data_IF_222072871138
#
_entry.id   IF_222072871138
#
_cell.length_a   1.000
_cell.length_b   1.000
_cell.length_c   1.000
_cell.angle_alpha   90.00
_cell.angle_beta   90.00
_cell.angle_gamma   90.00
#
_symmetry.space_group_name_H-M   'P 1'
#
loop_
_entity.id
_entity.type
_entity.pdbx_description
1 polymer ?
#
# COMPACT_ATOMS: atom_id res chain seq x y z
N UNK A 1 7.27 -9.44 -11.49
CA UNK A 1 7.21 -8.25 -11.72
C UNK A 1 8.36 -7.29 -10.99
N UNK A 2 9.34 -6.42 -11.40
CA UNK A 2 10.29 -5.73 -10.39
C UNK A 2 9.78 -5.53 -9.68
N UNK A 3 9.89 -5.56 -7.77
CA UNK A 3 9.21 -5.42 -6.76
C UNK A 3 9.47 -3.43 -6.68
N UNK A 4 10.80 -2.96 -6.98
CA UNK A 4 11.00 -1.62 -6.63
C UNK A 4 10.40 -0.96 -7.71
N UNK A 5 10.63 -1.29 -9.32
CA UNK A 5 9.76 -0.78 -9.98
C UNK A 5 8.18 -0.66 -10.11
N UNK A 6 7.71 -1.42 -9.14
CA UNK A 6 6.20 -1.68 -8.71
C UNK A 6 5.96 -0.62 -7.70
N UNK A 7 7.16 -0.07 -6.72
CA UNK A 7 7.07 1.05 -6.08
C UNK A 7 7.36 2.20 -6.58
N UNK A 8 7.87 2.46 -7.59
CA UNK A 8 8.15 3.86 -8.16
C UNK A 8 6.66 4.11 -9.39
N UNK A 9 6.02 3.11 -9.73
CA UNK A 9 5.25 3.27 -10.45
C UNK A 9 3.52 3.17 -9.30
N UNK A 10 3.98 2.49 -8.25
CA UNK A 10 2.59 3.02 -7.40
C UNK A 10 2.52 5.09 -7.02
N UNK A 11 4.01 5.11 -6.59
CA UNK A 11 4.26 6.77 -6.30
C UNK A 11 3.66 7.67 -6.97
N UNK A 12 4.07 6.99 -8.55
CA UNK A 12 4.17 8.15 -9.23
C UNK A 12 2.42 8.51 -9.71
N UNK A 13 1.94 7.06 -9.36
CA UNK A 13 0.16 6.46 -9.89
C UNK A 13 -0.94 7.93 -8.20
N UNK A 14 -0.05 7.36 -7.46
CA UNK A 14 -1.27 8.06 -6.24
C UNK A 14 -0.65 9.68 -6.74
N UNK A 15 0.76 10.08 -6.45
CA UNK A 15 1.24 11.52 -6.52
C UNK A 15 0.60 12.10 -7.98
N UNK A 16 0.70 11.66 -8.96
CA UNK A 16 -0.25 12.48 -10.35
C UNK A 16 -1.55 12.43 -9.74
N UNK A 17 -2.66 10.84 -9.23
CA UNK A 17 -3.89 11.61 -8.96
C UNK A 17 -4.08 12.57 -8.02
N UNK A 18 -3.44 12.49 -6.62
CA UNK A 18 -3.51 13.51 -6.14
C UNK A 18 -3.10 14.90 -5.96
N UNK A 19 -2.02 15.41 -6.89
CA UNK A 19 -1.52 16.62 -6.78
C UNK A 19 -2.63 17.32 -7.42
N UNK A 20 -3.96 17.30 -8.58
CA UNK A 20 -4.72 18.45 -8.37
C UNK A 20 -5.61 19.15 -7.41
N UNK A 21 -5.18 18.69 -6.42
CA UNK A 21 -5.96 18.41 -5.06
C UNK A 21 -5.35 19.09 -3.84
N UNK A 22 -3.94 19.50 -4.05
CA UNK A 22 -3.21 19.79 -3.13
C UNK A 22 -3.12 20.74 -2.33
N UNK A 23 -4.32 22.35 -2.65
CA UNK A 23 -4.93 23.60 -2.83
C UNK A 23 -5.83 23.34 -1.57
N UNK A 24 -7.10 21.89 -2.01
CA UNK A 24 -8.20 21.46 -1.51
C UNK A 24 -7.73 21.48 0.26
N UNK A 25 -9.11 21.07 0.96
CA UNK A 25 -8.85 20.65 2.40
C UNK A 25 -9.01 19.34 2.31
N UNK A 26 -7.39 18.95 3.07
CA UNK A 26 -7.16 17.91 3.25
C UNK A 26 -7.71 17.38 4.97
N UNK A 27 -8.43 18.16 5.75
CA UNK A 27 -9.23 17.55 6.58
C UNK A 27 -10.51 16.74 6.73
N UNK A 28 -11.25 16.92 5.48
CA UNK A 28 -12.28 16.06 5.21
C UNK A 28 -11.83 14.86 5.20
N UNK A 29 -12.87 13.47 5.44
CA UNK A 29 -12.37 12.06 5.46
C UNK A 29 -12.05 11.51 4.36
N UNK A 30 -11.23 10.86 4.43
CA UNK A 30 -10.42 9.98 3.31
C UNK A 30 -11.58 9.09 2.81
N UNK A 31 -12.60 8.92 1.90
CA UNK A 31 -13.92 7.71 1.49
C UNK A 31 -14.39 7.36 2.71
N UNK A 32 -14.62 6.39 2.82
CA UNK A 32 -15.09 6.09 4.09
C UNK A 32 -14.77 5.77 5.64
N UNK A 33 -13.26 6.36 5.19
CA UNK A 33 -12.19 6.37 6.44
C UNK A 33 -12.78 7.32 7.57
N UNK A 34 -12.73 7.11 8.66
CA UNK A 34 -13.14 7.93 9.66
C UNK A 34 -11.90 9.02 9.76
N UNK A 35 -10.65 9.06 9.20
CA UNK A 35 -9.44 9.14 8.96
C UNK A 35 -9.62 10.33 8.14
N UNK A 36 -8.78 11.62 8.01
CA UNK A 36 -8.80 12.77 7.75
C UNK A 36 -7.91 12.48 6.13
N UNK A 37 -8.12 12.84 5.33
CA UNK A 37 -6.85 12.66 3.75
C UNK A 37 -5.89 13.10 3.76
N UNK A 38 -5.46 13.65 5.07
CA UNK A 38 -4.35 14.83 5.19
C UNK A 38 -3.45 13.06 6.41
N UNK A 39 -3.89 12.55 7.40
CA UNK A 39 -3.83 11.86 8.29
C UNK A 39 -3.54 10.64 7.45
N UNK A 40 -4.05 9.83 6.81
CA UNK A 40 -4.28 8.91 5.69
C UNK A 40 -3.04 9.03 5.09
N UNK A 41 -2.30 10.28 4.43
CA UNK A 41 -1.27 10.44 3.86
C UNK A 41 -0.01 10.30 4.61
N UNK A 42 -0.07 11.22 5.63
CA UNK A 42 1.00 11.25 6.78
C UNK A 42 1.45 9.50 6.85
N UNK A 43 0.27 8.74 7.60
CA UNK A 43 0.47 7.23 7.78
C UNK A 43 0.98 6.60 6.55
N UNK A 44 0.52 6.23 5.41
CA UNK A 44 0.93 5.85 4.37
C UNK A 44 2.39 6.35 4.42
N UNK A 45 3.34 7.45 4.45
CA UNK A 45 4.35 7.90 4.31
C UNK A 45 5.06 7.08 5.46
N UNK A 46 4.61 7.37 6.70
CA UNK A 46 5.33 6.77 8.04
C UNK A 46 5.28 4.85 8.07
N UNK A 47 4.24 4.32 7.12
CA UNK A 47 4.25 2.61 7.10
C UNK A 47 5.79 2.50 6.40
N UNK A 48 5.74 3.64 5.01
CA UNK A 48 6.98 2.77 4.41
C UNK A 48 7.89 3.59 4.82
N UNK A 49 8.43 4.33 5.57
CA UNK A 49 9.25 4.79 5.88
C UNK A 49 9.28 3.49 7.30
N UNK A 50 8.71 2.76 7.73
CA UNK A 50 8.91 1.92 8.89
C UNK A 50 9.50 0.77 7.95
N UNK A 51 8.80 0.26 7.11
CA UNK A 51 9.13 -1.07 6.30
C UNK A 51 10.84 -1.16 5.28
N UNK A 52 10.83 0.42 5.08
CA UNK A 52 12.22 0.84 4.91
C UNK A 52 13.47 0.60 5.96
N UNK A 53 12.82 1.11 6.98
CA UNK A 53 13.47 0.90 8.12
C UNK A 53 14.13 -0.44 8.29
N UNK A 54 12.92 -1.30 8.34
CA UNK A 54 12.57 -2.86 8.85
C UNK A 54 13.51 -3.77 8.28
N UNK A 55 13.29 -3.81 7.08
CA UNK A 55 14.37 -4.76 5.71
C UNK A 55 15.86 -3.97 5.68
N UNK A 56 16.14 -2.45 6.04
CA UNK A 56 17.33 -2.33 5.59
C UNK A 56 18.24 -2.50 6.99
N UNK A 57 17.47 -2.78 8.51
CA UNK A 57 18.05 -2.70 9.55
C UNK A 57 17.94 -4.72 10.18
N UNK A 58 17.41 -5.40 8.76
CA UNK A 58 17.29 -6.42 9.02
C UNK A 58 16.92 -7.07 10.10
N UNK A 59 15.78 -6.44 11.06
CA UNK A 59 14.92 -6.39 12.00
C UNK A 59 14.12 -7.46 12.36
N UNK A 60 14.82 -8.32 13.67
CA UNK A 60 14.35 -9.94 13.27
C UNK A 60 13.22 -10.57 14.37
N UNK A 61 12.63 -9.39 15.23
CA UNK A 61 11.60 -9.75 16.33
C UNK A 61 10.47 -8.50 16.55
N UNK A 62 10.85 -7.28 16.41
CA UNK A 62 9.88 -6.11 16.47
C UNK A 62 9.99 -5.21 15.13
N UNK A 63 9.27 -4.20 15.63
CA UNK A 63 9.67 -2.93 14.80
C UNK A 63 10.81 -1.79 15.38
N UNK A 64 11.76 -1.91 14.72
CA UNK A 64 12.23 -0.79 15.08
C UNK A 64 12.19 0.78 15.61
N UNK A 65 11.87 1.30 16.59
CA UNK A 65 11.42 2.28 17.54
C UNK A 65 11.67 3.14 16.56
N UNK A 66 10.65 4.10 15.87
CA UNK A 66 10.59 4.95 14.99
C UNK A 66 9.44 5.47 14.55
N UNK A 67 9.01 6.32 14.58
CA UNK A 67 8.04 7.64 14.29
C UNK A 67 8.29 8.25 13.21
N UNK A 68 7.31 8.92 13.03
CA UNK A 68 7.61 9.99 12.12
C UNK A 68 5.81 10.96 11.22
N UNK A 69 6.14 11.81 10.93
CA UNK A 69 5.31 12.80 10.24
C UNK A 69 5.31 13.92 10.39
N UNK A 70 4.50 14.66 8.81
CA UNK A 70 4.66 15.96 8.26
C UNK A 70 5.19 17.07 9.33
N UNK A 71 5.72 18.41 9.02
CA UNK A 71 5.65 19.21 10.00
C UNK A 71 4.16 19.99 10.33
N UNK A 72 4.04 20.64 11.50
CA UNK A 72 2.57 21.03 11.90
C UNK A 72 2.40 22.22 11.17
N UNK A 73 2.82 22.88 10.12
CA UNK A 73 2.76 23.80 9.03
C UNK A 73 2.84 23.52 8.02
N UNK A 74 3.10 22.17 7.61
CA UNK A 74 3.03 21.52 6.00
C UNK A 74 1.84 21.81 5.64
N UNK A 75 2.08 22.53 4.06
CA UNK A 75 0.95 22.52 4.09
C UNK A 75 0.47 20.88 2.99
N UNK A 76 -0.62 20.59 1.87
CA UNK A 76 -0.81 19.59 1.52
C UNK A 76 0.00 18.87 0.15
N UNK A 77 0.73 19.77 -0.30
CA UNK A 77 1.64 19.58 -1.25
C UNK A 77 3.22 19.45 -0.51
N UNK A 78 3.77 19.33 0.73
CA UNK A 78 4.52 18.98 1.36
C UNK A 78 4.33 17.64 1.86
N UNK A 79 2.56 17.28 2.05
CA UNK A 79 2.75 15.99 2.67
C UNK A 79 2.61 15.20 1.54
N UNK A 80 2.25 15.39 0.34
CA UNK A 80 2.39 14.77 -0.94
C UNK A 80 3.88 14.44 -1.61
N UNK A 81 4.45 15.81 -1.49
CA UNK A 81 6.05 15.23 -1.52
C UNK A 81 6.55 14.29 -0.07
N UNK A 82 6.28 14.40 1.17
CA UNK A 82 6.40 13.75 1.81
C UNK A 82 6.78 12.22 1.67
N UNK A 83 5.81 11.22 1.39
CA UNK A 83 4.75 10.40 0.99
C UNK A 83 5.54 10.31 -0.73
N UNK A 84 5.71 10.62 -1.26
CA UNK A 84 6.65 10.61 -2.70
C UNK A 84 8.00 10.07 -2.18
N UNK A 85 8.41 11.11 -1.31
CA UNK A 85 9.77 10.56 -1.13
C UNK A 85 9.68 9.77 -0.16
N UNK A 86 8.81 8.85 0.96
CA UNK A 86 9.11 7.57 1.69
C UNK A 86 9.06 6.33 0.79
N UNK A 87 8.10 6.72 -0.27
CA UNK A 87 7.76 6.25 -1.50
C UNK A 87 9.49 5.07 -2.35
N UNK A 88 9.85 6.25 -2.53
CA UNK A 88 11.14 6.31 -3.41
C UNK A 88 12.28 6.07 -2.29
N UNK A 89 12.27 6.22 -1.15
CA UNK A 89 13.52 5.04 0.11
C UNK A 89 12.99 4.04 0.03
N UNK A 90 11.61 3.64 0.22
CA UNK A 90 11.54 2.01 0.52
C UNK A 90 12.24 1.51 -1.33
N UNK A 91 11.80 2.08 -2.28
CA UNK A 91 11.80 1.49 -3.62
C UNK A 91 13.34 1.31 -3.44
N UNK A 92 14.43 2.71 -3.18
CA UNK A 92 15.78 2.21 -3.08
C UNK A 92 16.54 1.01 -2.00
N UNK A 93 15.82 0.88 -0.84
CA UNK A 93 15.40 -0.03 0.30
C UNK A 93 15.86 -1.73 -0.49
N UNK A 94 14.28 -1.71 -1.29
CA UNK A 94 13.81 -3.07 -1.88
C UNK A 94 14.96 -3.46 -3.02
N UNK A 95 15.55 -2.12 -3.52
CA UNK A 95 16.57 -2.48 -4.76
C UNK A 95 17.77 -3.08 -3.88
N UNK A 96 18.20 -2.22 -2.83
CA UNK A 96 19.38 -2.63 -2.32
C UNK A 96 19.11 -4.33 -1.51
N UNK A 97 18.44 -4.61 -0.99
CA UNK A 97 18.10 -5.81 -0.45
C UNK A 97 18.60 -6.94 -0.87
N UNK A 98 19.53 -7.86 -0.31
CA UNK A 98 20.14 -9.10 -0.59
C UNK A 98 18.85 -10.47 -1.07
N UNK A 99 18.72 -11.27 -1.04
CA UNK A 99 17.76 -12.66 -1.13
C UNK A 99 17.63 -12.78 0.45
N UNK A 100 18.55 -12.93 0.52
CA UNK A 100 18.23 -13.73 2.35
C UNK A 100 17.65 -12.45 3.20
N UNK A 101 18.06 -11.34 2.62
CA UNK A 101 17.15 -10.02 3.81
C UNK A 101 16.21 -10.32 4.31
N UNK A 102 16.01 -10.33 5.67
CA UNK A 102 14.07 -10.41 5.83
C UNK A 102 14.09 -9.14 7.33
N UNK A 103 13.15 -8.36 6.66
CA UNK A 103 12.63 -7.15 8.47
C UNK A 103 11.30 -8.12 8.69
N UNK A 104 11.26 -7.67 10.28
CA UNK A 104 10.14 -8.04 10.82
C UNK A 104 9.06 -7.76 10.71
N UNK A 105 7.57 -8.23 10.18
CA UNK A 105 6.46 -7.55 10.00
C UNK A 105 5.24 -8.25 10.97
N UNK A 106 4.48 -7.89 11.45
CA UNK A 106 3.47 -9.08 12.64
C UNK A 106 2.94 -9.85 11.50
N UNK A 107 2.63 -9.57 10.57
CA UNK A 107 2.29 -10.82 9.82
C UNK A 107 3.37 -11.71 9.09
N UNK A 108 4.71 -11.68 9.46
CA UNK A 108 5.93 -12.52 8.48
C UNK A 108 6.87 -12.05 8.65
N UNK A 109 7.85 -12.45 8.66
CA UNK A 109 9.09 -11.93 8.13
C UNK A 109 9.32 -11.21 6.14
N UNK A 110 9.13 -9.91 6.44
CA UNK A 110 9.23 -9.78 4.66
C UNK A 110 10.46 -9.63 4.34
N UNK A 111 10.56 -10.85 3.24
CA UNK A 111 11.61 -10.13 2.12
C UNK A 111 11.26 -9.20 1.23
N UNK A 112 12.28 -9.07 0.61
CA UNK A 112 12.29 -7.53 -0.44
C UNK A 112 10.71 -7.32 -1.32
N UNK A 113 10.38 -8.57 -1.97
CA UNK A 113 9.34 -8.45 -2.57
C UNK A 113 7.95 -8.36 -1.61
N UNK A 114 7.76 -9.12 -0.54
CA UNK A 114 6.81 -8.77 0.58
C UNK A 114 6.48 -7.78 1.33
N UNK A 115 8.04 -6.88 1.27
CA UNK A 115 8.04 -5.37 1.97
C UNK A 115 7.33 -4.27 0.67
N UNK A 116 8.03 -4.62 -0.46
CA UNK A 116 7.01 -3.78 -1.73
C UNK A 116 5.88 -3.74 -2.10
N UNK A 117 5.54 -5.24 -1.38
CA UNK A 117 4.47 -5.73 -1.70
C UNK A 117 3.36 -4.96 -0.86
N UNK A 118 3.69 -4.73 0.57
CA UNK A 118 2.84 -4.12 1.67
C UNK A 118 2.91 -2.59 1.25
N UNK A 119 4.01 -2.24 0.74
CA UNK A 119 4.15 -0.14 0.63
C UNK A 119 3.17 -0.09 -1.02
N UNK A 120 3.26 -1.07 -1.86
CA UNK A 120 2.16 -0.74 -3.10
C UNK A 120 0.93 -0.70 -1.91
N UNK A 121 0.47 -1.59 -1.83
CA UNK A 121 -1.13 -2.00 -1.10
C UNK A 121 -0.91 -0.28 -0.45
N UNK A 122 -0.11 0.21 0.41
CA UNK A 122 -0.32 1.36 1.28
C UNK A 122 -0.51 2.47 0.58
N UNK A 123 0.11 2.52 -0.55
CA UNK A 123 -0.02 3.88 -1.53
C UNK A 123 -1.33 3.74 -2.41
N UNK A 124 -1.50 2.37 -3.00
CA UNK A 124 -2.67 2.38 -4.03
C UNK A 124 -3.84 2.01 -3.23
N UNK A 125 -4.06 1.53 -2.04
CA UNK A 125 -5.19 2.02 -1.33
C UNK A 125 -5.64 3.03 -0.85
N UNK A 126 -4.73 3.27 0.04
CA UNK A 126 -4.65 4.63 0.62
C UNK A 126 -4.78 5.95 -0.53
N UNK A 127 -4.21 5.54 -1.48
CA UNK A 127 -4.33 6.84 -2.35
C UNK A 127 -5.37 6.75 -2.69
N UNK A 128 -6.16 5.51 -2.68
CA UNK A 128 -7.61 5.64 -3.69
C UNK A 128 -8.69 5.87 -2.22
N UNK A 129 -8.05 6.01 -0.92
CA UNK A 129 -9.29 6.35 0.28
C UNK A 129 -9.24 7.69 -0.12
N UNK A 130 -8.15 8.23 0.01
CA UNK A 130 -7.92 9.92 -0.43
C UNK A 130 -8.54 10.32 -1.49
N UNK A 131 -8.32 9.56 -2.95
CA UNK A 131 -8.73 10.51 -4.02
C UNK A 131 -10.46 10.34 -4.24
N UNK A 132 -10.95 9.06 -3.47
CA UNK A 132 -12.40 9.16 -3.05
C UNK A 132 -12.82 10.23 -2.08
N UNK A 133 -11.89 10.93 -1.00
CA UNK A 133 -12.56 11.42 -0.28
C UNK A 133 -12.78 12.88 -0.94
N UNK A 134 -11.71 13.50 -1.72
CA UNK A 134 -11.20 14.58 -2.34
C UNK A 134 -12.27 14.62 -3.72
N UNK A 135 -12.93 13.62 -4.25
CA UNK A 135 -13.81 13.23 -5.69
C UNK A 135 -13.28 13.57 -6.89
N UNK A 136 -11.55 12.61 -6.33
CA UNK A 136 -10.85 12.69 -7.82
C UNK A 136 -11.21 11.03 -8.55
N UNK A 137 -10.97 11.03 -9.52
CA UNK A 137 -10.83 10.35 -10.45
C UNK A 137 -9.58 8.93 -10.02
N UNK A 138 -9.94 8.62 -9.76
CA UNK A 138 -8.50 7.33 -9.61
C UNK A 138 -8.79 5.82 -9.73
N UNK A 139 -7.91 5.21 -10.65
CA UNK A 139 -7.44 3.91 -11.08
C UNK A 139 -6.15 3.48 -11.08
N UNK A 140 -5.89 2.71 -10.17
CA UNK A 140 -4.40 2.19 -10.61
C UNK A 140 -3.84 1.33 -11.29
N UNK A 141 -2.44 0.94 -11.60
CA UNK A 141 -1.93 0.21 -12.57
C UNK A 141 -2.58 -1.29 -12.57
N UNK A 142 -3.45 -1.94 -13.44
CA UNK A 142 -3.86 -3.15 -13.12
C UNK A 142 -2.86 -4.66 -12.74
N UNK A 143 -2.02 -4.37 -13.23
CA UNK A 143 -1.01 -5.40 -13.34
C UNK A 143 -0.20 -5.41 -12.08
N UNK A 144 0.05 -4.12 -11.51
CA UNK A 144 0.29 -3.93 -10.33
C UNK A 144 -0.99 -4.93 -8.89
N UNK A 145 -2.23 -4.14 -9.31
CA UNK A 145 -2.89 -4.49 -9.00
C UNK A 145 -2.84 -6.57 -8.68
N UNK A 146 -3.14 -6.98 -10.13
CA UNK A 146 -3.23 -8.36 -10.19
C UNK A 146 -2.05 -9.39 -9.29
N UNK A 147 -0.42 -8.36 -9.44
CA UNK A 147 0.83 -8.76 -8.72
C UNK A 147 0.52 -8.81 -7.21
N UNK A 148 -0.11 -7.95 -6.50
CA UNK A 148 -0.71 -7.57 -5.22
C UNK A 148 -1.71 -8.85 -4.91
N UNK A 149 -2.42 -9.07 -5.61
CA UNK A 149 -3.47 -10.25 -5.22
C UNK A 149 -2.88 -11.22 -4.75
N UNK A 150 -1.95 -11.75 -6.51
CA UNK A 150 -1.29 -13.17 -6.24
C UNK A 150 -0.38 -12.85 -5.19
N UNK A 151 0.33 -12.39 -4.65
CA UNK A 151 1.53 -12.33 -4.04
C UNK A 151 1.28 -12.05 -2.59
N UNK A 152 0.30 -11.09 -2.04
CA UNK A 152 0.08 -10.78 -0.66
C UNK A 152 -1.73 -11.01 -0.46
N UNK A 153 -2.03 -11.83 -1.18
CA UNK A 153 -3.64 -11.90 -0.44
C UNK A 153 -3.85 -13.20 -1.67
N UNK A 154 -3.08 -14.51 -1.55
CA UNK A 154 -3.59 -15.91 -2.41
C UNK A 154 -4.79 -16.38 -2.09
N UNK A 155 -5.28 -16.20 -1.25
CA UNK A 155 -6.58 -16.74 -1.04
C UNK A 155 -7.77 -16.03 -1.28
N UNK A 156 -7.66 -14.76 -1.52
CA UNK A 156 -8.76 -13.99 -2.10
C UNK A 156 -8.72 -14.10 -3.47
N UNK A 157 -7.64 -13.98 -4.14
CA UNK A 157 -7.10 -13.88 -5.93
C UNK A 157 -7.68 -15.36 -6.42
N UNK A 158 -7.50 -16.84 -5.70
CA UNK A 158 -7.95 -17.95 -5.76
C UNK A 158 -9.13 -17.94 -5.72
N UNK A 159 -10.32 -17.39 -4.87
CA UNK A 159 -11.77 -17.03 -4.89
C UNK A 159 -12.02 -16.47 -5.83
N UNK A 160 -11.53 -15.45 -6.49
CA UNK A 160 -11.74 -14.59 -7.29
C UNK A 160 -11.52 -15.31 -8.45
N UNK A 161 -10.57 -15.32 -8.86
CA UNK A 161 -10.26 -16.46 -10.49
C UNK A 161 -10.84 -18.03 -10.14
N UNK A 162 -12.03 -18.30 -9.18
CA UNK A 162 -13.02 -18.99 -9.47
C UNK A 162 -14.28 -18.88 -10.00
N UNK A 163 -14.29 -17.68 -10.46
CA UNK A 163 -15.42 -16.79 -10.59
C UNK A 163 -15.81 -16.31 -11.85
N UNK A 164 -17.26 -16.56 -12.25
CA UNK A 164 -17.35 -15.65 -13.67
C UNK A 164 -19.02 -14.80 -12.84
N UNK A 165 -19.00 -13.70 -13.78
CA UNK A 165 -18.08 -13.06 -14.08
C UNK A 165 -16.43 -12.47 -13.24
N UNK A 166 -15.80 -12.67 -13.22
CA UNK A 166 -14.22 -12.44 -12.41
C UNK A 166 -14.34 -10.81 -12.40
N UNK A 167 -13.89 -10.52 -11.24
CA UNK A 167 -14.16 -8.69 -11.04
C UNK A 167 -12.44 -8.69 -11.69
N UNK A 168 -12.40 -7.00 -12.06
CA UNK A 168 -11.48 -6.39 -12.24
C UNK A 168 -10.12 -6.18 -11.22
N UNK A 169 -9.23 -6.26 -11.43
CA UNK A 169 -7.88 -6.57 -10.31
C UNK A 169 -8.35 -5.49 -9.11
N UNK A 170 -8.69 -4.01 -9.55
CA UNK A 170 -9.10 -3.06 -8.09
C UNK A 170 -10.05 -3.50 -7.64
N UNK A 171 -11.15 -3.28 -8.26
CA UNK A 171 -12.33 -4.05 -7.59
C UNK A 171 -12.18 -4.96 -6.91
N UNK A 172 -11.07 -5.98 -7.20
CA UNK A 172 -10.71 -7.19 -6.03
C UNK A 172 -10.12 -6.76 -5.03
N UNK A 173 -9.28 -5.92 -5.34
CA UNK A 173 -8.65 -5.62 -3.93
C UNK A 173 -9.00 -4.89 -3.36
N UNK A 174 -10.06 -3.58 -3.39
CA UNK A 174 -10.70 -2.96 -2.64
C UNK A 174 -11.81 -3.95 -2.10
N UNK A 175 -12.42 -4.74 -2.35
CA UNK A 175 -13.12 -6.28 -2.03
C UNK A 175 -12.16 -6.82 -1.01
N UNK A 176 -11.04 -7.00 -1.09
CA UNK A 176 -9.69 -8.19 0.05
C UNK A 176 -9.83 -6.90 0.94
N UNK A 177 -9.80 -5.53 0.87
CA UNK A 177 -9.49 -4.49 1.53
C UNK A 177 -10.64 -3.85 2.46
N UNK A 178 -11.72 -4.34 2.30
CA UNK A 178 -12.84 -3.96 2.71
C UNK A 178 -13.49 -2.87 1.98
N UNK A 179 -12.90 -1.58 1.41
CA UNK A 179 -13.58 -0.83 0.84
C UNK A 179 -14.71 -1.01 -0.31
N UNK A 180 -14.78 -2.52 -0.78
CA UNK A 180 -16.14 -2.91 -1.76
C UNK A 180 -16.54 -3.76 -0.90
N UNK A 181 -17.99 -4.15 -1.31
CA UNK A 181 -18.64 -5.38 -1.37
C UNK A 181 -19.52 -5.32 -2.73
N UNK A 182 -19.09 -6.46 -3.06
CA UNK A 182 -19.73 -6.56 -4.22
C UNK A 182 -21.10 -7.28 -4.18
N UNK A 183 -22.04 -7.56 -4.91
CA UNK A 183 -23.43 -8.03 -4.75
C UNK A 183 -22.98 -9.58 -4.12
N UNK A 184 -22.62 -10.70 -4.64
CA UNK A 184 -21.99 -12.01 -4.93
C UNK A 184 -21.31 -12.36 -3.81
N UNK A 185 -20.22 -11.36 -3.09
CA UNK A 185 -19.07 -11.52 -2.20
C UNK A 185 -19.82 -11.24 -0.83
N UNK A 186 -19.26 -11.63 -0.19
CA UNK A 186 -19.10 -11.72 1.51
C UNK A 186 -18.34 -10.29 1.62
N UNK A 187 -18.61 -9.53 2.65
CA UNK A 187 -18.54 -7.79 2.71
C UNK A 187 -16.91 -8.67 3.64
N UNK A 188 -15.60 -8.29 3.59
CA UNK A 188 -14.34 -8.08 3.98
C UNK A 188 -14.33 -7.27 5.41
N UNK A 189 -14.72 -7.79 6.24
CA UNK A 189 -14.59 -7.29 7.91
C UNK A 189 -13.59 -7.38 8.49
N UNK A 190 -12.41 -7.67 8.40
CA UNK A 190 -10.96 -8.34 8.38
C UNK A 190 -10.69 -8.90 7.81
N UNK A 191 -9.07 -8.52 7.12
CA UNK A 191 -8.03 -8.42 6.73
C UNK A 191 -6.80 -8.74 6.83
N UNK A 192 -5.86 -8.91 6.41
CA UNK A 192 -4.33 -9.54 6.79
C UNK A 192 -3.68 -9.49 5.62
N UNK A 193 -2.74 -8.83 4.87
CA UNK A 193 -1.53 -9.25 4.06
C UNK A 193 -1.04 -10.59 4.28
N UNK A 194 -0.04 -11.47 3.88
CA UNK A 194 0.79 -12.34 4.02
C UNK A 194 2.16 -11.72 3.29
N UNK A 195 2.30 -11.04 4.51
CA UNK A 195 4.36 -10.27 4.64
C UNK A 195 5.61 -11.39 3.77
N UNK A 196 5.38 -12.80 4.39
CA UNK A 196 6.54 -13.61 4.35
C UNK A 196 6.27 -14.12 2.91
N UNK A 197 7.63 -14.47 2.37
CA UNK A 197 7.44 -15.65 1.44
C UNK A 197 6.67 -16.81 1.10
N UNK A 198 6.71 -17.04 0.45
CA UNK A 198 5.35 -17.90 -0.06
C UNK A 198 6.44 -18.95 0.12
N UNK A 199 6.14 -19.97 0.81
CA UNK A 199 6.65 -21.69 0.91
C UNK A 199 6.72 -22.08 -0.83
N UNK A 200 7.96 -22.63 -1.20
CA UNK A 200 7.90 -23.36 -2.43
C UNK A 200 7.05 -24.94 -2.17
N UNK A 201 6.06 -25.29 -3.31
CA UNK A 201 5.21 -26.01 -2.98
C UNK A 201 5.94 -27.26 -2.58
N UNK A 202 5.67 -28.10 -1.29
CA UNK A 202 6.21 -29.59 -1.00
C UNK A 202 5.99 -30.18 -2.26
#
# INVERSE_FOLDING_TARGET
MQPADALDRAVDTVVTALSPATDQDWQCPAGDLEWSCRFTAEHAAHCLQTYAIQLASRAPTHYVSFFSRALNDATNADVLELLAASGRLLAAVVRAAEPTDRGFHPFGMADAEGTAGMGCIELLVHGGDIAAGLGLPYEPPPDICTWLLARMFPTHHAEQQSRVPALTPWPTLQWTTGRLTPPNLSPTTTWHWHSAPHQPPT
#
